data_IF_582940574181
#
_entry.id   IF_582940574181
#
_cell.length_a   1.000
_cell.length_b   1.000
_cell.length_c   1.000
_cell.angle_alpha   90.00
_cell.angle_beta   90.00
_cell.angle_gamma   90.00
#
_symmetry.space_group_name_H-M   'P 1'
#
loop_
_entity.id
_entity.type
_entity.pdbx_description
1 polymer ?
#
# COMPACT_ATOMS: atom_id res chain seq x y z
N UNK A 1 -1.28 6.71 -15.28
CA UNK A 1 -1.82 6.17 -13.58
C UNK A 1 -2.13 7.34 -13.50
N UNK A 2 -3.34 7.77 -12.68
CA UNK A 2 -4.00 8.88 -11.85
C UNK A 2 -3.59 9.06 -10.43
N UNK A 3 -3.56 7.59 -10.20
CA UNK A 3 -3.25 7.59 -8.50
C UNK A 3 -2.35 6.56 -8.64
N UNK A 4 -1.14 6.56 -7.50
CA UNK A 4 -0.60 5.80 -6.92
C UNK A 4 -0.91 5.23 -5.24
N UNK A 5 -1.22 4.42 -4.45
CA UNK A 5 -1.39 3.83 -3.64
C UNK A 5 -0.30 3.22 -2.78
N UNK A 6 -0.20 4.35 -2.07
CA UNK A 6 0.98 3.72 -0.38
C UNK A 6 0.02 2.62 0.33
N UNK A 7 0.93 1.74 1.70
CA UNK A 7 0.46 1.40 1.96
C UNK A 7 0.02 1.72 3.18
N UNK A 8 0.38 3.14 3.55
CA UNK A 8 -0.67 3.86 4.78
C UNK A 8 -2.31 3.98 4.51
N UNK A 9 -2.26 4.31 3.07
CA UNK A 9 -4.01 4.67 2.65
C UNK A 9 -3.98 3.29 2.34
N UNK A 10 -3.94 2.30 1.65
CA UNK A 10 -4.66 0.77 1.50
C UNK A 10 -4.67 0.49 2.88
N UNK A 11 -4.24 0.34 4.09
CA UNK A 11 -4.34 -0.12 5.10
C UNK A 11 -5.50 0.88 5.74
N UNK A 12 -5.23 2.14 6.03
CA UNK A 12 -6.22 2.75 6.64
C UNK A 12 -7.62 2.75 5.55
N UNK A 13 -7.63 2.32 4.15
CA UNK A 13 -9.49 2.27 3.55
C UNK A 13 -9.93 0.17 3.87
N UNK A 14 -9.25 -0.44 5.01
CA UNK A 14 -9.56 -1.79 4.96
C UNK A 14 -9.97 -1.60 7.15
N UNK A 15 -9.42 -0.57 7.67
CA UNK A 15 -9.34 -0.48 9.15
C UNK A 15 -10.40 0.16 9.49
N UNK A 16 -11.52 0.21 10.07
CA UNK A 16 -12.81 1.07 9.89
C UNK A 16 -12.25 2.19 10.91
N UNK A 17 -11.81 1.55 12.20
CA UNK A 17 -11.03 3.03 13.38
C UNK A 17 -10.52 3.93 13.01
N UNK A 18 -9.48 3.05 11.79
CA UNK A 18 -8.43 4.36 11.10
C UNK A 18 -8.87 5.74 11.33
N UNK A 19 -8.55 7.10 11.89
CA UNK A 19 -8.60 8.40 11.72
C UNK A 19 -8.99 8.83 9.80
N UNK A 20 -8.22 7.90 9.26
CA UNK A 20 -8.37 8.28 7.60
C UNK A 20 -8.82 7.58 6.81
N UNK A 21 -9.74 6.40 7.35
CA UNK A 21 -10.94 5.83 6.98
C UNK A 21 -11.52 5.98 5.97
N UNK A 22 -12.60 6.60 6.10
CA UNK A 22 -13.36 7.48 4.93
C UNK A 22 -12.64 8.08 3.62
N UNK A 23 -11.78 9.04 3.40
CA UNK A 23 -11.29 9.29 2.79
C UNK A 23 -10.51 8.22 1.93
N UNK A 24 -10.03 7.73 2.82
CA UNK A 24 -8.49 6.43 2.16
C UNK A 24 -9.85 5.21 1.60
N UNK A 25 -11.40 5.11 2.05
CA UNK A 25 -11.66 3.74 1.62
C UNK A 25 -12.68 4.37 0.09
N UNK A 26 -12.90 6.01 0.44
CA UNK A 26 -13.58 6.31 -0.61
C UNK A 26 -12.88 6.54 -2.36
N UNK A 27 -11.46 7.24 -2.41
CA UNK A 27 -10.38 6.94 -2.69
C UNK A 27 -10.37 5.59 -3.32
N UNK A 28 -9.88 4.28 -2.38
CA UNK A 28 -9.40 3.33 -2.91
C UNK A 28 -11.01 2.43 -3.69
N UNK A 29 -12.31 2.78 -3.47
CA UNK A 29 -13.71 2.37 -4.14
C UNK A 29 -13.68 3.01 -5.20
N UNK A 30 -12.96 4.36 -5.57
CA UNK A 30 -12.79 5.00 -7.00
C UNK A 30 -11.98 4.44 -7.82
N UNK A 31 -11.23 3.42 -7.33
CA UNK A 31 -9.64 3.29 -8.40
C UNK A 31 -10.19 2.25 -9.25
N UNK A 32 -9.39 2.14 -10.19
CA UNK A 32 -9.71 1.03 -11.08
C UNK A 32 -8.01 0.64 -11.55
N UNK A 33 -8.15 -0.70 -12.41
CA UNK A 33 -6.53 -0.95 -13.13
C UNK A 33 -5.90 -0.15 -14.10
N UNK A 34 -7.30 0.55 -14.60
CA UNK A 34 -6.73 1.47 -15.69
C UNK A 34 -6.19 3.18 -15.43
N UNK A 35 -6.66 3.38 -13.97
CA UNK A 35 -6.69 4.81 -13.58
C UNK A 35 -5.47 4.66 -12.19
N UNK A 36 -5.21 3.65 -11.58
CA UNK A 36 -4.50 3.59 -10.32
C UNK A 36 -3.79 2.30 -9.85
N UNK A 37 -2.52 2.63 -9.10
CA UNK A 37 -1.72 1.07 -8.96
C UNK A 37 -0.82 1.49 -7.98
N UNK A 38 0.21 0.55 -7.00
CA UNK A 38 0.59 0.49 -6.21
C UNK A 38 1.54 -0.25 -6.57
N UNK A 39 2.58 -0.17 -5.34
CA UNK A 39 3.65 -1.22 -5.70
C UNK A 39 3.26 -2.51 -5.33
N UNK A 40 4.38 -3.36 -6.32
CA UNK A 40 4.29 -5.05 -5.29
C UNK A 40 4.72 -4.93 -3.95
N UNK A 41 5.80 -4.30 -3.41
CA UNK A 41 5.81 -3.77 -2.04
C UNK A 41 4.47 -3.81 -0.87
N UNK A 42 3.95 -2.89 -1.46
CA UNK A 42 2.60 -2.73 -0.52
C UNK A 42 2.24 -3.52 -0.26
N UNK A 43 1.89 -4.71 -1.46
CA UNK A 43 0.79 -5.96 -0.95
C UNK A 43 1.77 -6.45 -0.03
N UNK A 44 3.29 -6.56 0.36
CA UNK A 44 3.80 -7.47 1.57
C UNK A 44 3.26 -6.63 2.62
N UNK A 45 3.55 -5.16 2.56
CA UNK A 45 3.98 -4.75 3.24
C UNK A 45 2.47 -4.22 4.35
N UNK A 46 1.41 -4.15 3.58
CA UNK A 46 0.36 -4.01 3.62
C UNK A 46 -0.31 -5.74 4.18
N UNK A 47 -0.39 -6.69 3.94
CA UNK A 47 -0.69 -8.11 4.95
C UNK A 47 0.10 -8.05 5.78
N UNK A 48 1.66 -7.76 5.90
CA UNK A 48 2.41 -7.80 7.35
C UNK A 48 1.71 -6.48 8.20
N UNK A 49 1.22 -5.59 7.74
CA UNK A 49 0.82 -4.59 9.11
C UNK A 49 -0.30 -5.45 9.51
N UNK A 50 -1.47 -5.34 9.02
CA UNK A 50 -2.74 -6.12 8.98
C UNK A 50 -2.46 -7.09 9.89
N UNK A 51 -1.89 -8.25 9.89
CA UNK A 51 -1.64 -9.42 10.46
C UNK A 51 -0.98 -8.94 12.06
N UNK A 52 -0.10 -7.93 12.07
CA UNK A 52 0.53 -6.91 13.35
C UNK A 52 -0.33 -6.39 14.46
N UNK A 53 -1.63 -6.24 13.86
CA UNK A 53 -2.27 -4.96 14.33
C UNK A 53 -2.92 -5.52 16.15
N UNK A 54 -2.56 -4.71 17.27
CA UNK A 54 -2.69 -5.04 18.07
C UNK A 54 -4.53 -5.41 18.36
N UNK A 55 -4.39 -6.32 19.61
CA UNK A 55 -5.72 -6.83 20.01
C UNK A 55 -7.15 -7.36 19.37
N UNK A 56 -7.69 -6.55 19.33
CA UNK A 56 -9.11 -6.67 18.69
C UNK A 56 -9.10 -6.33 17.10
N UNK A 57 -8.37 -5.58 16.75
CA UNK A 57 -8.14 -5.17 15.67
C UNK A 57 -7.16 -5.98 14.29
N UNK A 58 -6.68 -7.07 14.69
CA UNK A 58 -5.92 -8.07 14.53
C UNK A 58 -6.67 -8.77 13.08
N UNK A 59 -6.31 -8.61 12.19
CA UNK A 59 -6.92 -9.36 10.86
C UNK A 59 -6.18 -10.94 10.83
N UNK A 60 -7.20 -11.67 10.55
CA UNK A 60 -6.12 -12.87 10.49
C UNK A 60 -5.44 -13.49 9.40
N UNK A 61 -4.60 -13.69 9.31
CA UNK A 61 -3.79 -14.10 7.76
C UNK A 61 -4.62 -14.51 6.85
N UNK A 62 -5.70 -15.52 6.87
CA UNK A 62 -6.72 -15.44 5.59
C UNK A 62 -7.44 -14.59 5.14
N UNK A 63 -8.17 -13.40 6.29
CA UNK A 63 -8.71 -12.41 6.02
C UNK A 63 -7.71 -11.10 5.06
N UNK A 64 -6.61 -11.27 5.57
CA UNK A 64 -5.69 -10.50 5.14
C UNK A 64 -5.17 -10.96 3.90
N UNK A 65 -5.24 -12.18 3.04
CA UNK A 65 -5.15 -12.91 2.39
C UNK A 65 -6.20 -12.02 0.78
N UNK A 66 -7.06 -12.24 1.61
CA UNK A 66 -8.34 -11.67 1.11
C UNK A 66 -8.42 -10.15 0.64
N UNK A 67 -7.98 -9.17 1.32
CA UNK A 67 -7.70 -7.85 1.18
C UNK A 67 -6.63 -7.38 0.23
N UNK A 68 -5.24 -8.46 0.67
CA UNK A 68 -4.37 -8.26 -0.49
C UNK A 68 -4.38 -8.87 -2.08
N UNK A 69 -5.48 -9.92 -2.40
CA UNK A 69 -6.25 -10.61 -3.44
C UNK A 69 -7.17 -8.93 -4.69
N UNK A 70 -7.80 -8.20 -3.23
CA UNK A 70 -8.69 -6.97 -3.72
C UNK A 70 -7.89 -5.76 -4.08
N UNK A 71 -6.68 -6.02 -3.53
CA UNK A 71 -6.07 -5.03 -4.20
C UNK A 71 -5.66 -5.46 -5.24
N UNK A 72 -4.86 -6.26 -5.43
CA UNK A 72 -4.41 -6.82 -6.90
C UNK A 72 -5.52 -7.08 -8.23
N UNK A 73 -6.70 -7.35 -7.52
CA UNK A 73 -7.95 -7.31 -8.57
C UNK A 73 -7.99 -5.86 -9.17
N UNK A 74 -8.19 -4.95 -8.43
CA UNK A 74 -8.10 -3.63 -8.08
C UNK A 74 -7.13 -2.46 -9.07
N UNK A 75 -5.90 -2.69 -8.69
CA UNK A 75 -5.31 -2.20 -8.70
C UNK A 75 -4.01 -2.28 -9.97
N UNK A 76 -3.23 -1.68 -10.91
CA UNK A 76 -2.17 -2.24 -11.72
C UNK A 76 -0.71 -1.95 -10.37
N UNK A 77 -0.43 -3.68 -10.51
CA UNK A 77 0.84 -4.02 -9.33
C UNK A 77 2.09 -3.21 -10.57
N UNK A 78 3.00 -2.36 -9.75
CA UNK A 78 4.38 -1.97 -10.57
C UNK A 78 5.39 -2.39 -9.54
N UNK A 79 5.81 -3.88 -10.07
CA UNK A 79 7.09 -4.35 -9.67
C UNK A 79 8.34 -4.07 -10.14
N UNK A 80 9.16 -3.17 -8.89
CA UNK A 80 10.12 -3.39 -9.38
C UNK A 80 11.63 -4.33 -9.46
N UNK A 81 12.71 -4.18 -10.16
CA UNK A 81 13.59 -4.87 -10.57
C UNK A 81 14.64 -4.71 -9.84
N UNK A 82 16.13 -5.37 -9.22
CA UNK A 82 16.86 -5.11 -8.89
C UNK A 82 17.55 -3.79 -9.24
N UNK A 83 18.17 -3.60 -10.22
CA UNK A 83 18.43 -2.15 -11.03
C UNK A 83 17.60 -1.07 -10.45
N UNK A 84 16.39 -1.31 -10.51
CA UNK A 84 15.60 -0.29 -10.38
C UNK A 84 15.40 0.57 -9.05
N UNK A 85 15.28 -0.21 -8.02
CA UNK A 85 15.29 -0.42 -6.31
C UNK A 85 16.70 0.52 -6.07
N UNK A 86 18.35 0.09 -6.86
CA UNK A 86 19.50 0.43 -6.98
C UNK A 86 19.15 2.07 -7.38
N UNK A 87 18.95 1.75 -8.34
CA UNK A 87 18.96 3.39 -9.31
C UNK A 87 18.23 4.35 -7.86
N UNK A 88 16.59 3.78 -7.63
CA UNK A 88 15.81 4.67 -6.73
C UNK A 88 16.71 5.18 -5.57
N UNK A 89 17.46 4.40 -4.48
CA UNK A 89 18.24 4.60 -3.57
C UNK A 89 19.43 5.69 -3.63
N UNK A 90 20.08 5.25 -4.93
CA UNK A 90 21.42 6.30 -5.10
C UNK A 90 21.04 7.34 -6.04
N UNK A 91 19.86 7.87 -6.34
CA UNK A 91 19.13 9.02 -6.34
C UNK A 91 18.46 9.88 -5.36
N UNK A 92 18.11 9.03 -4.17
CA UNK A 92 17.58 9.72 -3.30
C UNK A 92 18.95 10.04 -2.37
N UNK A 93 19.85 9.57 -2.36
CA UNK A 93 20.83 9.87 -1.64
C UNK A 93 21.71 11.23 -2.65
N UNK A 94 22.21 11.13 -3.97
CA UNK A 94 22.29 12.19 -4.39
C UNK A 94 20.89 13.46 -3.97
N UNK A 95 19.84 13.24 -3.97
CA UNK A 95 18.84 14.38 -3.11
C UNK A 95 18.54 14.41 -1.90
N UNK A 96 19.51 13.56 -0.80
CA UNK A 96 19.98 13.99 0.57
C UNK A 96 18.27 13.45 0.96
N UNK A 97 17.53 12.46 0.26
CA UNK A 97 16.36 12.48 1.18
C UNK A 97 16.65 10.95 1.81
N UNK A 98 16.27 11.25 3.37
CA UNK A 98 15.91 10.17 4.14
C UNK A 98 14.73 9.60 4.19
N UNK A 99 15.08 8.88 5.30
CA UNK A 99 13.26 7.90 5.66
C UNK A 99 12.78 8.39 6.40
N UNK A 100 11.22 8.47 6.25
CA UNK A 100 10.66 8.87 7.26
C UNK A 100 10.17 10.48 7.63
N UNK A 101 11.05 11.39 6.72
CA UNK A 101 10.29 12.60 7.17
C UNK A 101 8.62 13.09 6.79
N UNK A 102 7.62 13.84 7.47
CA UNK A 102 6.87 14.54 7.42
C UNK A 102 6.98 15.68 6.88
#
# INVERSE_FOLDING_TARGET
MKYFFDTSVLVAAICVDHVHHAPSQAAYLSATKNSSGCAAHSLAEVYATLTRLPGKQRITCEQALLFVEDIRKRLTIVALDEDEYWLAITESVAEEIVGGTI
#
